data_IF_941500076258
#
_entry.id   IF_941500076258
#
_cell.length_a   1.000
_cell.length_b   1.000
_cell.length_c   1.000
_cell.angle_alpha   90.00
_cell.angle_beta   90.00
_cell.angle_gamma   90.00
#
_symmetry.space_group_name_H-M   'P 1'
#
loop_
_entity.id
_entity.type
_entity.pdbx_description
1 polymer ?
#
# COMPACT_ATOMS: atom_id res chain seq x y z
N UNK A 1 4.54 53.51 -52.08
CA UNK A 1 5.19 52.07 -52.44
C UNK A 1 4.18 50.87 -52.49
N UNK A 2 4.24 50.58 -54.07
CA UNK A 2 2.83 49.36 -54.26
C UNK A 2 3.95 48.28 -53.82
N UNK A 3 3.52 47.24 -52.69
CA UNK A 3 3.51 45.98 -53.14
C UNK A 3 2.95 44.85 -54.11
N UNK A 4 4.06 43.99 -55.00
CA UNK A 4 3.61 43.36 -55.46
C UNK A 4 3.55 42.18 -55.09
N UNK A 5 2.44 41.61 -54.94
CA UNK A 5 1.70 40.27 -54.48
C UNK A 5 2.18 39.24 -55.66
N UNK A 6 2.97 38.96 -55.67
CA UNK A 6 3.27 37.55 -56.67
C UNK A 6 2.56 36.54 -55.92
N UNK A 7 1.69 36.07 -56.41
CA UNK A 7 0.54 34.94 -56.24
C UNK A 7 1.48 33.93 -56.07
N UNK A 8 0.80 33.06 -54.83
CA UNK A 8 1.68 31.43 -55.07
C UNK A 8 1.56 30.87 -55.88
N UNK A 9 2.23 30.23 -56.83
CA UNK A 9 1.72 29.07 -57.47
C UNK A 9 1.63 27.89 -56.85
N UNK A 10 0.34 27.19 -57.41
CA UNK A 10 -0.20 25.79 -57.13
C UNK A 10 0.82 24.70 -56.55
N UNK A 11 2.35 24.64 -57.19
CA UNK A 11 3.17 24.00 -56.86
C UNK A 11 4.20 24.47 -55.53
N UNK A 12 4.07 25.57 -55.23
CA UNK A 12 4.73 26.20 -54.10
C UNK A 12 3.68 25.81 -52.73
N UNK A 13 2.30 25.75 -52.59
CA UNK A 13 1.48 26.09 -52.22
C UNK A 13 1.52 24.30 -51.83
N UNK A 14 1.57 23.44 -52.87
CA UNK A 14 1.55 21.90 -52.36
C UNK A 14 3.14 21.58 -51.78
N UNK A 15 4.27 22.02 -52.04
CA UNK A 15 5.08 21.63 -51.33
C UNK A 15 4.72 22.46 -49.64
N UNK A 16 4.40 23.53 -49.61
CA UNK A 16 4.51 24.26 -48.17
C UNK A 16 3.47 23.15 -47.48
N UNK A 17 2.49 23.05 -47.95
CA UNK A 17 1.56 22.14 -47.08
C UNK A 17 1.93 20.76 -46.61
N UNK A 18 2.82 20.04 -47.70
CA UNK A 18 3.63 19.22 -47.77
C UNK A 18 4.54 19.01 -46.38
N UNK A 19 5.13 20.04 -45.99
CA UNK A 19 6.51 20.61 -45.69
C UNK A 19 5.36 20.62 -44.03
N UNK A 20 4.63 21.71 -43.77
CA UNK A 20 4.01 21.66 -42.53
C UNK A 20 3.36 20.70 -41.94
N UNK A 21 2.69 19.35 -42.99
CA UNK A 21 2.05 18.15 -42.76
C UNK A 21 2.96 17.63 -41.77
N UNK A 22 4.34 17.15 -42.60
CA UNK A 22 5.20 16.76 -41.76
C UNK A 22 6.38 17.01 -40.59
N UNK A 23 5.90 18.68 -40.23
CA UNK A 23 6.62 19.09 -39.12
C UNK A 23 5.36 19.19 -38.37
N UNK A 24 4.26 18.82 -38.57
CA UNK A 24 3.13 18.85 -37.62
C UNK A 24 3.07 17.43 -37.02
N UNK A 25 3.26 16.37 -37.92
CA UNK A 25 3.02 14.97 -37.74
C UNK A 25 4.11 14.45 -36.58
N UNK A 26 5.45 15.10 -36.95
CA UNK A 26 6.82 14.88 -35.76
C UNK A 26 6.56 16.10 -34.39
N UNK A 27 5.84 16.99 -34.72
CA UNK A 27 5.31 17.39 -33.15
C UNK A 27 4.39 16.36 -32.36
N UNK A 28 3.50 16.23 -33.12
CA UNK A 28 2.60 15.20 -32.40
C UNK A 28 3.28 14.09 -31.64
N UNK A 29 3.80 13.23 -32.65
CA UNK A 29 4.95 11.86 -32.26
C UNK A 29 5.54 12.60 -30.98
N UNK A 30 6.56 13.12 -31.04
CA UNK A 30 7.43 13.37 -29.79
C UNK A 30 6.27 14.25 -28.24
N UNK A 31 5.35 14.79 -28.84
CA UNK A 31 4.40 15.23 -28.25
C UNK A 31 3.97 13.85 -27.12
N UNK A 32 3.47 12.52 -27.78
CA UNK A 32 2.91 11.48 -27.71
C UNK A 32 3.77 11.25 -26.60
N UNK A 33 5.12 10.23 -27.38
CA UNK A 33 6.23 10.11 -26.43
C UNK A 33 6.75 10.58 -25.39
N UNK A 34 6.14 12.13 -25.36
CA UNK A 34 6.65 12.86 -23.74
C UNK A 34 5.42 12.62 -22.91
N UNK A 35 4.47 12.56 -23.07
CA UNK A 35 3.06 12.24 -22.74
C UNK A 35 3.10 10.93 -21.82
N UNK A 36 3.72 9.93 -22.42
CA UNK A 36 3.77 8.73 -22.10
C UNK A 36 4.95 8.34 -21.19
N UNK A 37 5.75 8.77 -21.31
CA UNK A 37 6.85 8.82 -20.26
C UNK A 37 6.75 9.69 -18.76
N UNK A 38 6.25 11.07 -19.41
CA UNK A 38 5.66 11.87 -18.18
C UNK A 38 4.34 10.84 -16.87
N UNK A 39 3.55 10.22 -18.28
CA UNK A 39 2.42 9.28 -17.08
C UNK A 39 3.23 8.19 -16.26
N UNK A 40 4.25 7.19 -16.98
CA UNK A 40 4.55 6.80 -16.35
C UNK A 40 5.99 7.10 -15.10
N UNK A 41 5.97 7.91 -15.40
CA UNK A 41 7.20 8.61 -14.23
C UNK A 41 6.26 9.13 -12.64
N UNK A 42 5.33 9.82 -13.54
CA UNK A 42 4.32 9.90 -12.22
C UNK A 42 3.70 8.69 -11.55
N UNK A 43 3.24 7.78 -12.38
CA UNK A 43 2.64 6.65 -12.06
C UNK A 43 3.68 6.07 -10.46
N UNK A 44 5.00 5.81 -11.19
CA UNK A 44 6.07 5.50 -10.14
C UNK A 44 6.31 5.95 -9.25
N UNK A 45 6.32 7.58 -9.10
CA UNK A 45 6.15 8.18 -8.03
C UNK A 45 5.63 8.13 -7.31
N UNK A 46 3.86 8.37 -7.57
CA UNK A 46 3.14 7.89 -6.51
C UNK A 46 2.65 6.58 -5.98
N UNK A 47 2.76 5.42 -7.11
CA UNK A 47 3.16 4.32 -6.34
C UNK A 47 4.40 4.16 -5.27
N UNK A 48 5.16 4.75 -5.32
CA UNK A 48 6.62 4.50 -4.63
C UNK A 48 6.08 5.65 -3.00
N UNK A 49 5.15 6.74 -3.07
CA UNK A 49 4.99 7.42 -2.20
C UNK A 49 4.16 6.61 -1.14
N UNK A 50 2.84 6.33 -1.79
CA UNK A 50 2.16 5.39 -1.28
C UNK A 50 2.86 4.55 -0.40
N UNK A 51 4.12 3.60 -1.10
CA UNK A 51 4.45 2.43 -0.59
C UNK A 51 5.11 3.07 0.60
N UNK A 52 5.90 3.29 0.65
CA UNK A 52 6.77 5.01 1.72
C UNK A 52 5.90 5.13 2.66
N UNK A 53 4.88 5.92 2.93
CA UNK A 53 4.10 6.34 3.67
C UNK A 53 3.35 4.78 4.57
N UNK A 54 2.97 3.80 3.42
CA UNK A 54 2.50 2.69 4.30
C UNK A 54 3.59 2.16 5.19
N UNK A 55 4.55 1.68 4.38
CA UNK A 55 5.92 1.19 5.49
C UNK A 55 6.02 1.86 6.37
N UNK A 56 6.07 3.15 6.40
CA UNK A 56 6.37 4.46 7.33
C UNK A 56 5.22 4.04 8.62
N UNK A 57 4.01 3.74 8.41
CA UNK A 57 2.74 3.48 9.53
C UNK A 57 2.98 2.47 10.48
N UNK A 58 3.25 1.23 9.16
CA UNK A 58 3.68 -0.15 9.70
C UNK A 58 4.91 -0.18 10.47
N UNK A 59 5.84 0.61 10.09
CA UNK A 59 7.20 0.58 11.34
C UNK A 59 6.70 1.39 12.37
N UNK A 60 5.65 2.16 12.38
CA UNK A 60 5.73 3.43 13.54
C UNK A 60 4.74 2.24 14.79
N UNK A 61 4.20 1.36 14.33
CA UNK A 61 2.75 0.48 14.89
C UNK A 61 3.79 -0.56 15.31
N UNK A 62 4.64 -1.27 14.57
CA UNK A 62 5.41 -2.16 14.91
C UNK A 62 6.53 -2.34 16.30
N UNK A 63 7.16 -0.90 16.03
CA UNK A 63 7.63 -0.45 17.06
C UNK A 63 7.19 -0.18 18.56
N UNK A 64 5.84 -0.02 18.20
CA UNK A 64 5.21 0.69 19.65
C UNK A 64 4.70 -0.64 19.99
N UNK A 65 4.45 -1.52 19.32
CA UNK A 65 3.82 -2.92 19.44
C UNK A 65 4.41 -3.85 20.56
N UNK A 66 3.76 -4.12 22.07
CA UNK A 66 3.95 -5.12 23.09
C UNK A 66 3.65 -6.09 22.56
N UNK A 67 2.92 -7.20 22.01
CA UNK A 67 2.68 -7.89 21.42
C UNK A 67 1.85 -8.37 20.19
N UNK A 68 2.58 -9.44 19.39
CA UNK A 68 1.85 -9.84 17.96
C UNK A 68 0.98 -11.51 18.05
N UNK A 69 -0.30 -11.22 17.42
CA UNK A 69 -0.82 -12.42 17.34
C UNK A 69 -0.60 -13.20 16.28
N UNK A 70 -0.22 -14.30 16.84
CA UNK A 70 0.32 -15.40 16.50
C UNK A 70 -0.65 -16.74 16.00
N UNK A 71 -0.90 -17.32 14.95
CA UNK A 71 -1.53 -18.50 14.77
C UNK A 71 -3.04 -18.11 14.81
N UNK A 72 -3.18 -17.32 14.45
CA UNK A 72 -4.84 -16.82 14.63
C UNK A 72 -5.20 -16.52 13.20
N UNK A 73 -6.39 -16.29 13.06
CA UNK A 73 -7.33 -15.79 11.58
C UNK A 73 -8.42 -14.78 12.22
N UNK A 74 -9.15 -14.46 11.00
CA UNK A 74 -10.32 -13.72 11.29
C UNK A 74 -10.92 -13.79 9.69
N UNK A 75 -11.87 -13.42 9.90
CA UNK A 75 -12.79 -13.42 8.38
C UNK A 75 -13.16 -12.31 8.54
N UNK A 76 -12.78 -11.56 7.25
CA UNK A 76 -13.53 -10.58 6.42
C UNK A 76 -14.26 -10.21 4.94
N UNK A 77 -15.35 -9.65 5.22
CA UNK A 77 -15.90 -10.15 3.75
C UNK A 77 -15.82 -11.49 2.96
N UNK A 78 -16.07 -12.34 3.94
CA UNK A 78 -16.48 -13.83 3.38
C UNK A 78 -14.88 -14.15 3.30
N UNK A 79 -13.41 -13.35 3.03
CA UNK A 79 -12.87 -13.90 3.28
C UNK A 79 -11.60 -14.70 4.46
N UNK A 80 -10.89 -15.59 5.01
CA UNK A 80 -10.63 -16.10 5.83
C UNK A 80 -8.47 -15.61 5.81
N UNK A 81 -8.20 -14.92 6.93
CA UNK A 81 -6.75 -13.95 6.76
C UNK A 81 -6.52 -14.89 7.85
N UNK A 82 -5.33 -15.52 7.37
CA UNK A 82 -4.10 -16.29 8.61
C UNK A 82 -2.83 -15.10 9.10
N UNK A 83 -2.85 -14.74 10.20
CA UNK A 83 -1.55 -14.42 10.55
C UNK A 83 -0.68 -15.53 10.50
N UNK A 84 0.50 -15.30 10.71
CA UNK A 84 1.73 -16.49 10.68
C UNK A 84 1.83 -16.88 11.83
N UNK A 85 1.90 -18.44 12.07
CA UNK A 85 1.92 -19.47 12.84
C UNK A 85 3.14 -19.26 13.68
N UNK A 86 3.04 -19.55 15.32
CA UNK A 86 3.67 -19.73 16.37
C UNK A 86 4.88 -19.46 15.63
N UNK A 87 6.22 -18.97 16.31
CA UNK A 87 7.68 -18.76 16.01
C UNK A 87 8.07 -19.90 15.82
N UNK A 88 8.14 -20.95 15.86
CA UNK A 88 8.74 -22.19 16.48
C UNK A 88 8.34 -23.08 14.78
N UNK A 89 7.70 -22.15 14.09
CA UNK A 89 7.48 -22.77 12.66
C UNK A 89 8.32 -21.44 11.29
N UNK A 90 9.25 -20.63 11.51
CA UNK A 90 9.87 -19.75 11.19
C UNK A 90 10.06 -20.14 9.79
N UNK A 91 9.08 -19.86 8.88
CA UNK A 91 9.02 -19.54 7.51
C UNK A 91 7.54 -20.14 6.79
N UNK A 92 6.70 -20.30 7.46
CA UNK A 92 5.35 -19.87 6.74
C UNK A 92 4.67 -18.62 6.92
N UNK A 93 4.95 -17.95 5.48
CA UNK A 93 4.35 -16.42 5.25
C UNK A 93 3.22 -16.72 5.74
N UNK A 94 3.00 -14.77 6.35
CA UNK A 94 1.31 -14.37 6.13
C UNK A 94 1.14 -13.22 5.29
N UNK A 95 -0.26 -13.61 4.93
CA UNK A 95 -1.10 -12.20 4.50
C UNK A 95 -1.31 -10.95 5.33
N UNK A 96 -1.24 -11.38 6.33
CA UNK A 96 -2.36 -10.68 7.30
C UNK A 96 -1.03 -10.77 8.48
N UNK A 97 -1.13 -9.62 9.49
CA UNK A 97 -0.37 -9.17 10.94
C UNK A 97 -1.32 -8.59 11.73
N UNK A 98 -1.65 -9.08 12.72
CA UNK A 98 -2.11 -7.80 13.91
C UNK A 98 -0.95 -7.98 15.44
N UNK A 99 -1.11 -6.26 15.55
CA UNK A 99 -0.33 -6.11 16.59
C UNK A 99 -1.36 -5.55 17.54
N UNK A 100 -0.74 -5.77 18.97
CA UNK A 100 -1.46 -4.99 20.27
C UNK A 100 -0.71 -3.79 20.57
N UNK A 101 -1.03 -2.46 21.09
CA UNK A 101 0.20 -1.66 20.88
C UNK A 101 -0.31 -0.71 22.23
N UNK A 102 0.25 -0.76 23.56
CA UNK A 102 -0.14 -0.39 24.66
C UNK A 102 -0.86 1.27 24.67
N UNK A 103 -2.07 1.56 25.15
CA UNK A 103 -2.68 3.27 24.81
C UNK A 103 -1.67 3.66 26.24
N UNK A 104 -1.08 4.74 26.02
CA UNK A 104 -0.76 5.67 26.93
C UNK A 104 -1.35 6.95 27.15
N UNK A 105 -1.62 7.47 28.29
CA UNK A 105 -2.30 8.85 28.54
C UNK A 105 -1.31 9.85 28.27
N UNK A 106 -1.84 11.16 28.63
CA UNK A 106 -1.16 12.34 28.08
C UNK A 106 -0.29 12.74 29.19
N UNK A 107 -0.15 11.72 30.25
CA UNK A 107 0.89 12.02 31.86
C UNK A 107 2.08 10.69 31.39
N UNK A 108 1.99 10.52 30.14
CA UNK A 108 3.43 8.82 29.96
C UNK A 108 2.44 7.71 30.41
N UNK A 109 1.65 7.87 30.96
CA UNK A 109 1.07 6.54 31.86
C UNK A 109 0.63 5.50 31.01
N UNK A 110 0.66 4.43 31.22
CA UNK A 110 -0.01 3.00 30.73
C UNK A 110 -1.80 3.04 30.94
N UNK A 111 -2.44 3.17 30.32
CA UNK A 111 -4.04 3.32 30.75
C UNK A 111 -4.56 1.91 31.39
N UNK A 112 -3.72 1.02 30.82
CA UNK A 112 -4.02 -0.50 30.45
C UNK A 112 -5.22 -1.17 29.55
N UNK A 113 -5.00 -0.03 28.59
CA UNK A 113 -6.11 -0.20 27.67
C UNK A 113 -5.08 -0.47 26.21
N UNK A 114 -5.70 -1.48 25.37
CA UNK A 114 -4.55 -1.55 24.10
C UNK A 114 -5.47 -0.99 22.77
N UNK A 115 -4.66 -0.71 21.66
CA UNK A 115 -5.09 -0.36 20.50
C UNK A 115 -4.61 -1.63 19.57
N UNK A 116 -5.38 -2.21 18.73
CA UNK A 116 -5.35 -3.98 18.20
C UNK A 116 -5.36 -3.19 16.59
N UNK A 117 -4.26 -3.54 16.28
CA UNK A 117 -4.15 -2.46 14.74
C UNK A 117 -3.72 -3.96 13.99
N UNK A 118 -4.09 -4.52 12.85
CA UNK A 118 -3.29 -5.02 11.88
C UNK A 118 -3.56 -4.95 10.63
N UNK A 119 -2.87 -5.59 9.51
CA UNK A 119 -2.81 -5.10 7.97
C UNK A 119 -3.09 -6.66 7.68
N UNK A 120 -3.82 -6.54 6.36
CA UNK A 120 -3.91 -7.27 5.37
C UNK A 120 -4.39 -7.24 3.92
N UNK A 121 -4.55 -8.28 3.00
CA UNK A 121 -4.82 -7.21 1.86
C UNK A 121 -5.99 -7.83 1.28
N UNK A 122 -6.71 -6.70 0.60
CA UNK A 122 -8.25 -6.91 0.36
C UNK A 122 -7.96 -7.08 -1.36
N UNK A 123 -8.93 -7.40 -2.26
CA UNK A 123 -9.07 -7.34 -3.73
C UNK A 123 -9.87 -5.41 -3.39
N UNK A 124 -9.10 -5.06 -4.38
CA UNK A 124 -9.67 -3.55 -5.05
C UNK A 124 -11.27 -3.80 -4.73
N UNK A 125 -11.76 -2.44 -4.56
CA UNK A 125 -13.28 -2.86 -4.71
C UNK A 125 -13.68 -2.07 -5.99
N UNK A 126 -12.93 -0.98 -6.87
CA UNK A 126 -12.97 -0.69 -7.76
C UNK A 126 -11.88 -0.91 -8.86
N UNK A 127 -11.52 -2.38 -9.55
CA UNK A 127 -10.02 -2.51 -10.02
C UNK A 127 -10.16 -1.94 -11.24
N UNK A 128 -9.45 -1.47 -11.86
CA UNK A 128 -9.22 -0.61 -13.03
C UNK A 128 -8.94 -1.82 -14.18
N UNK A 129 -9.58 -1.28 -15.38
CA UNK A 129 -9.31 -2.86 -16.12
C UNK A 129 -8.12 -3.27 -16.50
N UNK A 130 -7.41 -2.64 -16.59
CA UNK A 130 -5.68 -3.06 -16.95
C UNK A 130 -5.45 -3.76 -15.59
N UNK A 131 -5.59 -3.65 -14.13
CA UNK A 131 -5.41 -4.11 -12.89
C UNK A 131 -6.29 -5.42 -12.21
N UNK A 132 -7.29 -6.29 -12.91
CA UNK A 132 -8.88 -6.67 -11.99
C UNK A 132 -7.89 -7.35 -11.27
N UNK A 133 -6.88 -8.00 -10.95
CA UNK A 133 -6.65 -8.66 -9.86
C UNK A 133 -5.75 -7.94 -8.84
N UNK A 134 -5.29 -6.61 -8.69
CA UNK A 134 -4.71 -5.87 -7.87
C UNK A 134 -5.69 -5.91 -6.44
N UNK A 135 -4.35 -5.99 -5.36
CA UNK A 135 -4.90 -5.91 -4.50
C UNK A 135 -4.51 -4.34 -3.49
N UNK A 136 -5.12 -4.07 -2.42
CA UNK A 136 -4.88 -3.23 -1.65
C UNK A 136 -4.22 -3.33 -0.11
N UNK A 137 -3.66 -2.92 0.25
CA UNK A 137 -2.91 -2.69 1.60
C UNK A 137 -4.02 -2.53 2.40
N UNK A 138 -5.30 -2.69 3.41
CA UNK A 138 -5.87 -2.45 3.97
C UNK A 138 -5.33 -2.96 5.70
N UNK A 139 -5.64 -1.63 6.72
CA UNK A 139 -4.89 -1.26 7.79
C UNK A 139 -6.48 -1.26 8.85
N UNK A 140 -6.32 -1.96 10.04
CA UNK A 140 -7.49 -1.91 10.75
C UNK A 140 -6.75 -1.49 12.02
N UNK A 141 -8.08 -0.96 12.98
CA UNK A 141 -7.68 -0.33 14.06
C UNK A 141 -8.67 -0.39 14.79
N UNK A 142 -8.53 -0.80 16.40
CA UNK A 142 -9.49 -1.25 17.53
C UNK A 142 -8.68 -0.74 18.34
N UNK A 143 -9.79 -0.18 19.39
CA UNK A 143 -9.23 0.55 20.78
C UNK A 143 -10.27 -0.54 22.04
N UNK A 144 -9.04 -1.06 22.54
CA UNK A 144 -9.96 -1.59 23.92
C UNK A 144 -10.80 -1.09 24.52
N UNK A 145 -11.31 -1.21 25.58
CA UNK A 145 -12.09 -0.73 26.55
C UNK A 145 -11.96 -1.67 27.54
N UNK A 146 -12.08 -0.44 29.06
CA UNK A 146 -12.41 -1.10 30.45
C UNK A 146 -11.13 -1.89 31.12
N UNK A 147 -9.88 -1.79 30.34
CA UNK A 147 -8.81 -1.87 31.32
C UNK A 147 -8.43 -0.85 32.03
N UNK A 148 -7.87 -0.85 33.31
CA UNK A 148 -7.15 -0.32 33.93
C UNK A 148 -5.67 0.08 34.24
N UNK A 149 -5.05 0.89 34.76
CA UNK A 149 -3.55 0.68 35.13
C UNK A 149 -3.08 -0.11 36.44
N UNK A 150 -4.30 -0.45 37.14
CA UNK A 150 -3.91 -1.70 38.18
C UNK A 150 -4.77 -3.03 37.61
N UNK A 151 -5.66 -3.01 36.78
CA UNK A 151 -6.21 -4.52 35.99
C UNK A 151 -6.00 -4.36 34.37
N UNK A 152 -5.01 -4.13 33.43
CA UNK A 152 -5.20 -3.85 32.11
C UNK A 152 -5.30 -5.39 31.62
N UNK A 153 -6.18 -4.79 30.33
CA UNK A 153 -6.71 -6.03 29.29
C UNK A 153 -5.60 -6.85 28.84
N UNK A 154 -5.55 -7.73 29.04
CA UNK A 154 -5.29 -9.10 28.45
C UNK A 154 -5.11 -8.73 26.81
N UNK A 155 -4.09 -8.11 26.37
CA UNK A 155 -4.57 -7.95 24.72
C UNK A 155 -4.54 -9.22 23.50
N UNK A 156 -4.02 -10.66 24.81
CA UNK A 156 -4.10 -11.81 23.68
C UNK A 156 -5.60 -13.22 24.10
N UNK A 157 -6.18 -12.47 25.17
CA UNK A 157 -7.91 -12.28 25.17
C UNK A 157 -8.31 -12.27 24.35
N UNK A 158 -8.26 -11.06 23.56
CA UNK A 158 -9.00 -10.47 22.71
C UNK A 158 -9.31 -11.69 21.88
N UNK A 159 -10.21 -11.57 20.88
CA UNK A 159 -11.03 -12.46 19.95
C UNK A 159 -10.88 -11.36 18.85
N UNK A 160 -9.91 -11.18 17.82
CA UNK A 160 -9.66 -10.43 16.82
C UNK A 160 -11.06 -10.67 15.52
N UNK A 161 -11.93 -11.99 15.58
CA UNK A 161 -13.24 -11.64 15.11
C UNK A 161 -13.88 -10.78 15.46
N UNK A 162 -14.13 -10.69 16.75
CA UNK A 162 -15.26 -9.85 17.29
C UNK A 162 -14.70 -7.96 17.37
N UNK A 163 -13.15 -7.96 16.79
CA UNK A 163 -12.90 -6.51 16.54
C UNK A 163 -12.82 -6.31 15.09
N UNK A 164 -12.60 -7.13 14.38
CA UNK A 164 -13.15 -6.95 12.62
C UNK A 164 -14.78 -6.42 12.48
N UNK A 165 -15.37 -7.45 13.62
CA UNK A 165 -16.95 -7.03 13.37
C UNK A 165 -17.49 -6.02 13.89
N UNK A 166 -16.78 -5.47 14.88
CA UNK A 166 -16.90 -3.87 15.50
C UNK A 166 -17.10 -2.95 14.84
N UNK A 167 -18.37 -2.27 15.05
CA UNK A 167 -18.71 -0.75 14.55
C UNK A 167 -17.60 -0.12 15.24
N UNK A 168 -16.73 0.04 15.99
CA UNK A 168 -15.62 0.44 16.42
C UNK A 168 -14.11 0.54 16.27
N UNK A 169 -14.01 -0.50 15.14
CA UNK A 169 -13.37 -1.15 14.43
C UNK A 169 -13.10 0.26 12.92
N UNK A 170 -11.58 0.82 12.71
CA UNK A 170 -11.74 1.60 11.70
C UNK A 170 -10.82 1.28 10.53
N UNK A 171 -10.98 1.34 9.77
CA UNK A 171 -10.26 0.35 8.14
C UNK A 171 -10.07 1.68 7.34
N UNK A 172 -8.77 1.48 6.91
CA UNK A 172 -7.92 2.35 6.23
C UNK A 172 -6.89 1.42 5.10
N UNK A 173 -7.35 2.73 3.71
CA UNK A 173 -6.17 1.99 3.03
C UNK A 173 -5.45 2.55 2.46
N UNK A 174 -4.05 1.76 2.68
CA UNK A 174 -3.23 2.32 2.53
C UNK A 174 -2.26 1.96 1.30
N UNK A 175 -1.97 1.62 0.97
CA UNK A 175 -1.77 1.05 -0.77
C UNK A 175 -2.36 0.40 -1.40
N UNK A 176 -2.83 0.97 -2.97
CA UNK A 176 -2.89 0.37 -4.05
C UNK A 176 -1.99 -0.49 -5.02
N UNK A 177 -3.30 -0.94 -5.97
CA UNK A 177 -2.37 -2.07 -6.67
C UNK A 177 -1.10 -3.03 -6.50
N UNK A 178 -1.95 -3.69 -4.89
CA UNK A 178 -0.57 -4.88 -4.41
C UNK A 178 -0.75 -5.82 -5.36
N UNK A 179 0.60 -6.11 -6.02
CA UNK A 179 -0.25 -8.01 -6.67
C UNK A 179 -0.22 -9.04 -6.04
N UNK A 180 -0.95 -10.16 -6.54
CA UNK A 180 -1.81 -11.34 -5.66
C UNK A 180 -0.64 -11.90 -4.52
N UNK A 181 -0.47 -11.88 -2.96
CA UNK A 181 0.64 -12.53 -2.45
C UNK A 181 1.89 -11.44 -2.53
N UNK A 182 1.16 -10.03 -2.68
CA UNK A 182 2.62 -9.42 -2.88
C UNK A 182 3.18 -8.48 -1.93
N UNK A 183 2.49 -8.89 -0.40
CA UNK A 183 3.02 -8.26 1.44
C UNK A 183 3.00 -9.65 1.98
N UNK A 184 4.11 -9.86 2.43
CA UNK A 184 4.38 -11.54 3.47
C UNK A 184 4.89 -10.57 4.54
N UNK A 185 4.00 -11.04 5.80
CA UNK A 185 4.79 -11.22 7.20
C UNK A 185 5.47 -12.36 7.47
N UNK A 186 6.76 -12.21 8.33
CA UNK A 186 6.96 -13.20 8.85
C UNK A 186 8.01 -12.63 10.17
N UNK A 187 7.10 -13.59 11.21
CA UNK A 187 7.56 -13.69 12.71
C UNK A 187 8.77 -14.24 12.79
N UNK A 188 10.17 -13.47 13.66
CA UNK A 188 10.83 -13.99 13.98
C UNK A 188 11.54 -13.91 15.30
N UNK A 189 12.19 -14.73 15.93
CA UNK A 189 12.20 -14.54 17.38
C UNK A 189 11.71 -13.94 18.40
N UNK A 190 11.17 -15.26 19.03
CA UNK A 190 9.22 -15.14 19.25
C UNK A 190 9.51 -14.42 20.69
N UNK A 191 8.33 -13.44 20.57
CA UNK A 191 7.85 -12.80 19.42
C UNK A 191 8.78 -11.65 19.11
N UNK A 192 9.84 -10.68 19.14
CA UNK A 192 10.87 -9.83 19.13
C UNK A 192 10.55 -9.26 17.65
N UNK A 193 10.30 -9.78 16.71
CA UNK A 193 10.24 -9.46 15.43
C UNK A 193 9.73 -9.45 14.36
N UNK A 194 9.56 -8.84 13.32
CA UNK A 194 8.54 -9.00 12.44
C UNK A 194 9.23 -8.63 10.94
N UNK A 195 9.58 -9.23 10.13
CA UNK A 195 10.02 -8.84 8.66
C UNK A 195 8.64 -8.89 8.24
N UNK A 196 8.38 -7.60 7.06
CA UNK A 196 7.40 -7.82 6.40
C UNK A 196 8.68 -7.88 5.14
N UNK A 197 8.30 -9.31 4.25
CA UNK A 197 8.64 -9.62 3.01
C UNK A 197 8.18 -8.47 1.98
N UNK A 198 9.20 -8.09 0.78
CA UNK A 198 9.33 -7.22 -0.15
C UNK A 198 7.08 -7.01 -0.77
N UNK A 199 6.81 -5.59 -0.56
CA UNK A 199 5.56 -5.25 -0.84
C UNK A 199 5.68 -5.21 -2.36
N UNK A 200 5.20 -6.14 -3.07
CA UNK A 200 4.90 -5.80 -4.62
C UNK A 200 4.37 -5.06 -4.71
N UNK A 201 4.27 -3.52 -6.08
CA UNK A 201 3.42 -3.26 -6.06
C UNK A 201 3.47 -3.07 -7.95
N UNK A 202 2.42 -3.60 -8.41
CA UNK A 202 2.24 -3.97 -10.08
C UNK A 202 1.48 -3.07 -10.38
N UNK A 203 1.40 -1.77 -11.33
CA UNK A 203 0.36 -1.10 -12.07
C UNK A 203 0.45 -1.49 -13.53
N UNK A 204 0.14 -1.90 -14.16
CA UNK A 204 -0.41 -1.90 -15.60
C UNK A 204 -0.86 -0.93 -16.10
N UNK A 205 -0.60 -0.15 -17.16
CA UNK A 205 -1.00 1.01 -17.82
C UNK A 205 -1.07 0.70 -18.92
N UNK A 206 -2.03 1.48 -19.30
CA UNK A 206 -2.86 1.31 -21.65
C UNK A 206 -1.31 1.45 -22.29
N UNK A 207 -0.96 0.49 -22.82
CA UNK A 207 -0.01 0.67 -24.08
C UNK A 207 1.45 1.27 -23.30
N UNK A 208 1.46 0.51 -21.93
CA UNK A 208 2.66 1.44 -22.07
C UNK A 208 3.11 0.21 -20.59
N UNK A 209 4.92 -0.19 -20.01
CA UNK A 209 5.64 -0.97 -19.28
C UNK A 209 4.63 -0.91 -18.16
N UNK A 210 4.70 -1.94 -16.92
CA UNK A 210 3.75 -2.18 -16.25
C UNK A 210 5.03 -1.63 -15.12
N UNK A 211 4.42 -0.77 -14.26
CA UNK A 211 5.38 0.05 -12.97
C UNK A 211 5.53 -0.91 -11.75
N UNK A 212 7.03 -2.01 -11.45
CA UNK A 212 6.67 -2.51 -10.82
C UNK A 212 7.61 -1.94 -9.87
N UNK A 213 7.20 -1.98 -8.43
CA UNK A 213 8.01 -1.27 -7.52
C UNK A 213 8.28 -2.61 -5.80
N UNK A 214 9.62 -2.81 -5.19
CA UNK A 214 9.15 -3.31 -4.76
C UNK A 214 10.04 -2.95 -3.31
N UNK A 215 9.40 -3.10 -2.34
CA UNK A 215 10.33 -2.56 -1.26
C UNK A 215 10.25 -3.57 0.29
N UNK A 216 11.38 -4.17 0.87
CA UNK A 216 11.87 -4.68 1.89
C UNK A 216 12.02 -4.12 3.05
N UNK A 217 11.54 -4.40 4.00
CA UNK A 217 11.76 -3.94 5.38
C UNK A 217 11.41 -5.02 6.80
N UNK A 218 12.27 -4.55 7.85
CA UNK A 218 12.11 -5.62 8.82
C UNK A 218 12.26 -4.38 10.05
N UNK A 219 11.87 -5.06 11.12
CA UNK A 219 11.19 -4.40 11.96
C UNK A 219 11.40 -5.31 14.12
N UNK A 220 12.54 -4.67 15.05
CA UNK A 220 12.11 -5.17 16.14
C UNK A 220 10.85 -4.22 16.92
N UNK A 221 10.60 -5.11 17.67
CA UNK A 221 9.72 -4.25 18.86
C UNK A 221 10.51 -3.87 19.97
N UNK A 222 10.45 -2.55 20.26
CA UNK A 222 10.93 -1.82 21.17
C UNK A 222 11.16 -2.05 22.32
N UNK A 223 9.61 -3.10 22.60
CA UNK A 223 9.22 -3.04 24.35
C UNK A 223 8.75 -4.37 25.05
N UNK A 224 9.68 -5.42 24.91
CA UNK A 224 9.68 -6.16 25.19
C UNK A 224 11.08 -6.70 26.04
N UNK A 225 10.92 -6.05 27.36
CA UNK A 225 11.80 -6.00 28.41
C UNK A 225 10.57 -6.45 29.66
#
# INVERSE_FOLDING_TARGET
>A
MRCNFKGLTLTELLIASFIFLLCTSTVISVWLCVRKIYTVDITTIDSRRELRTALHRMNSDFKMAETIYTGRSFIYKGRTYQIPPDPLYPGSPGYSIAVAIPVIDSDGIRSGNYTITGYFLEGQSNPDKYNPGAQQLVRFCYNTTGGTQANPVNPLSVNLQTVITSSDTNFTVLAHYIEPQGLEFTVFDPPRGIKTAAVKVERKLANLPPVQQKIESGYFMRNNR
#
